data_IF_501488979959
#
_entry.id   IF_501488979959
#
_cell.length_a   1.000
_cell.length_b   1.000
_cell.length_c   1.000
_cell.angle_alpha   90.00
_cell.angle_beta   90.00
_cell.angle_gamma   90.00
#
_symmetry.space_group_name_H-M   'P 1'
#
loop_
_entity.id
_entity.type
_entity.pdbx_description
1 polymer ?
#
# COMPACT_ATOMS: atom_id res chain seq x y z
N UNK A 1 -25.11 -14.87 17.40
CA UNK A 1 -25.28 -13.10 17.14
C UNK A 1 -25.11 -12.18 18.38
N UNK A 2 -23.45 -11.69 18.59
CA UNK A 2 -24.05 -10.53 19.60
C UNK A 2 -24.27 -9.61 18.85
N UNK A 3 -25.38 -8.48 19.27
CA UNK A 3 -25.66 -7.04 18.59
C UNK A 3 -24.64 -6.14 18.45
N UNK A 4 -24.25 -5.70 17.38
CA UNK A 4 -23.32 -4.47 16.94
C UNK A 4 -24.13 -3.31 17.89
N UNK A 5 -23.56 -3.56 19.01
CA UNK A 5 -23.43 -2.23 20.28
C UNK A 5 -23.51 -1.40 20.28
N UNK A 6 -23.95 0.37 19.91
CA UNK A 6 -23.52 1.50 20.01
C UNK A 6 -22.54 1.71 19.00
N UNK A 7 -23.05 2.98 18.28
CA UNK A 7 -21.46 4.01 17.23
C UNK A 7 -21.21 4.66 18.44
N UNK A 8 -19.73 3.89 19.26
CA UNK A 8 -18.49 4.85 19.35
C UNK A 8 -18.13 5.82 18.44
N UNK A 9 -18.75 6.75 18.68
CA UNK A 9 -18.09 7.81 17.78
C UNK A 9 -16.43 8.39 18.50
N UNK A 10 -15.68 8.03 17.98
CA UNK A 10 -14.17 8.99 17.83
C UNK A 10 -14.30 9.94 18.11
N UNK A 11 -15.00 11.13 18.81
CA UNK A 11 -14.51 12.27 18.78
C UNK A 11 -13.13 12.96 18.71
N UNK A 12 -12.13 13.15 17.82
CA UNK A 12 -11.04 13.91 17.81
C UNK A 12 -11.95 15.13 16.95
N UNK A 13 -11.56 16.21 17.91
CA UNK A 13 -11.90 17.51 17.38
C UNK A 13 -10.66 18.29 16.68
N UNK A 14 -11.09 18.77 15.71
CA UNK A 14 -10.20 19.73 14.75
C UNK A 14 -11.09 20.97 14.51
N UNK A 15 -9.89 22.05 15.32
CA UNK A 15 -10.96 23.07 15.55
C UNK A 15 -10.98 24.18 14.12
N UNK A 16 -9.68 23.79 13.48
CA UNK A 16 -9.39 24.13 12.06
C UNK A 16 -9.02 23.26 10.95
N UNK A 17 -9.34 23.60 9.64
CA UNK A 17 -9.04 22.80 8.58
C UNK A 17 -7.68 22.74 8.71
N UNK A 18 -6.70 23.82 9.16
CA UNK A 18 -5.55 23.31 9.43
C UNK A 18 -4.97 22.03 9.99
N UNK A 19 -5.11 22.34 11.34
CA UNK A 19 -5.69 20.91 12.10
C UNK A 19 -5.68 19.38 11.21
N UNK A 20 -6.68 19.44 10.68
CA UNK A 20 -7.09 18.19 10.08
C UNK A 20 -5.40 17.96 9.31
N UNK A 21 -5.59 19.05 8.06
CA UNK A 21 -4.13 18.56 7.46
C UNK A 21 -3.10 18.62 7.98
N UNK A 22 -2.89 19.00 9.30
CA UNK A 22 -1.38 18.64 9.55
C UNK A 22 -1.51 17.14 10.33
N UNK A 23 -2.78 16.85 10.94
CA UNK A 23 -3.31 15.29 10.83
C UNK A 23 -2.97 14.14 10.02
N UNK A 24 -3.17 14.79 9.14
CA UNK A 24 -3.39 13.75 7.80
C UNK A 24 -1.98 13.93 6.44
N UNK A 25 -1.31 14.96 7.03
CA UNK A 25 0.24 15.13 6.67
C UNK A 25 -0.12 16.00 4.88
N UNK A 26 -0.91 17.06 5.47
CA UNK A 26 -0.97 18.02 4.08
C UNK A 26 -1.42 16.91 3.13
N UNK A 27 -1.82 16.04 2.36
CA UNK A 27 -2.28 15.74 1.77
C UNK A 27 -3.55 16.64 0.74
N UNK A 28 -3.89 16.45 -0.73
CA UNK A 28 -4.58 17.54 -1.06
C UNK A 28 -5.63 17.27 -0.87
N UNK A 29 -6.56 18.65 -0.91
CA UNK A 29 -7.83 18.92 -0.64
C UNK A 29 -8.78 17.88 -1.39
N UNK A 30 -8.72 17.79 -2.69
CA UNK A 30 -9.56 16.65 -3.48
C UNK A 30 -9.99 15.28 -2.32
N UNK A 31 -8.92 14.73 -2.13
CA UNK A 31 -8.55 13.59 -1.26
C UNK A 31 -8.91 13.65 -0.05
N UNK A 32 -9.62 14.34 0.67
CA UNK A 32 -10.64 14.82 2.13
C UNK A 32 -12.14 14.94 2.00
N UNK A 33 -12.63 14.15 2.51
CA UNK A 33 -13.77 14.02 2.37
C UNK A 33 -14.48 14.84 3.28
N UNK A 34 -15.41 15.91 2.74
CA UNK A 34 -15.61 17.00 3.82
C UNK A 34 -16.97 16.49 4.84
N UNK A 35 -17.85 15.60 4.54
CA UNK A 35 -18.78 14.50 4.99
C UNK A 35 -18.90 13.03 5.41
N UNK A 36 -18.99 12.46 6.68
CA UNK A 36 -19.33 13.69 7.66
C UNK A 36 -18.03 14.42 7.95
N UNK A 37 -18.18 15.30 8.93
CA UNK A 37 -17.41 16.16 9.37
C UNK A 37 -15.66 15.73 9.79
N UNK A 38 -14.56 15.88 9.62
CA UNK A 38 -13.60 15.79 9.86
C UNK A 38 -13.41 15.69 11.26
N UNK A 39 -12.93 14.10 11.47
CA UNK A 39 -13.09 13.63 13.25
C UNK A 39 -14.43 12.95 13.61
N UNK A 40 -15.14 12.86 12.88
CA UNK A 40 -16.51 12.25 13.24
C UNK A 40 -17.24 11.09 12.30
N UNK A 41 -16.32 10.85 11.74
CA UNK A 41 -16.49 9.87 10.67
C UNK A 41 -16.07 8.42 11.41
N UNK A 42 -17.18 7.30 11.18
CA UNK A 42 -16.96 5.70 11.83
C UNK A 42 -16.45 5.30 10.66
N UNK A 43 -16.22 3.93 11.31
CA UNK A 43 -15.75 2.51 10.04
C UNK A 43 -17.46 2.25 9.43
N UNK A 44 -18.83 2.60 9.88
CA UNK A 44 -19.14 2.47 8.88
C UNK A 44 -19.61 3.37 8.00
N UNK A 45 -19.60 4.78 7.92
CA UNK A 45 -19.28 5.84 7.41
C UNK A 45 -18.27 5.51 6.10
N UNK A 46 -17.10 4.81 6.62
CA UNK A 46 -16.12 4.84 5.55
C UNK A 46 -16.56 2.96 4.82
N UNK A 47 -17.56 2.39 5.09
CA UNK A 47 -18.21 1.60 3.90
C UNK A 47 -19.42 1.84 3.52
N UNK A 48 -20.13 3.04 3.64
CA UNK A 48 -21.14 3.33 2.78
C UNK A 48 -21.19 4.38 2.34
N UNK A 49 -21.34 3.68 0.94
CA UNK A 49 -21.06 3.61 -0.65
C UNK A 49 -21.97 5.66 -0.81
N UNK A 50 -22.86 5.58 -0.12
CA UNK A 50 -23.36 6.69 -0.41
C UNK A 50 -22.75 7.91 0.19
N UNK A 51 -21.88 7.75 0.79
CA UNK A 51 -21.44 8.14 1.50
C UNK A 51 -19.71 9.02 0.88
N UNK A 52 -19.07 7.83 0.72
CA UNK A 52 -17.62 7.37 0.02
C UNK A 52 -17.67 7.65 -1.66
N UNK A 53 -18.68 7.35 -2.05
CA UNK A 53 -18.74 6.95 -3.53
C UNK A 53 -18.27 6.00 -4.39
N UNK A 54 -17.37 6.06 -5.16
CA UNK A 54 -16.87 5.06 -5.78
C UNK A 54 -14.95 5.24 -5.34
N UNK A 55 -14.61 6.10 -4.28
CA UNK A 55 -13.56 6.26 -3.87
C UNK A 55 -12.95 5.20 -2.64
N UNK A 56 -12.00 4.58 -2.99
CA UNK A 56 -11.50 3.51 -1.92
C UNK A 56 -10.83 4.59 -0.78
N UNK A 57 -11.69 4.61 0.35
CA UNK A 57 -10.72 5.85 1.38
C UNK A 57 -10.25 4.82 2.02
N UNK A 58 -9.06 5.56 3.53
CA UNK A 58 -9.04 5.46 4.62
C UNK A 58 -9.68 6.19 6.00
N UNK A 59 -9.73 5.25 6.89
CA UNK A 59 -10.16 6.37 8.10
C UNK A 59 -8.69 6.74 8.78
N UNK A 60 -8.51 8.02 9.13
CA UNK A 60 -7.64 8.54 9.60
C UNK A 60 -7.91 9.35 11.05
N UNK A 61 -7.89 9.00 12.43
CA UNK A 61 -8.90 9.84 13.65
C UNK A 61 -10.31 10.30 13.70
N UNK A 62 -11.35 9.85 12.29
CA UNK A 62 -12.43 9.80 12.30
C UNK A 62 -12.30 11.01 10.66
N UNK A 63 -11.46 11.11 10.15
CA UNK A 63 -10.96 11.95 8.87
C UNK A 63 -11.28 10.66 7.66
N UNK A 64 -12.08 11.10 6.38
CA UNK A 64 -12.02 10.56 5.61
C UNK A 64 -11.37 10.55 4.80
N UNK A 65 -9.92 9.82 3.93
CA UNK A 65 -8.73 10.08 3.17
C UNK A 65 -9.04 9.25 1.93
N UNK A 66 -9.32 10.00 0.82
CA UNK A 66 -9.41 9.40 -0.50
C UNK A 66 -8.22 8.52 -0.25
N UNK A 67 -7.89 7.37 -0.72
CA UNK A 67 -6.38 6.62 -1.16
C UNK A 67 -6.18 6.52 -2.87
N UNK A 68 -5.58 7.33 -3.46
CA UNK A 68 -5.43 7.69 -4.70
C UNK A 68 -4.25 6.83 -5.23
N UNK A 69 -4.78 5.63 -5.97
CA UNK A 69 -4.41 4.48 -6.90
C UNK A 69 -4.57 5.26 -8.20
N UNK A 70 -3.07 5.56 -8.96
CA UNK A 70 -3.27 5.04 -10.53
C UNK A 70 -2.60 3.43 -10.78
N UNK A 71 -3.11 3.32 -12.13
CA UNK A 71 -2.98 2.23 -12.36
C UNK A 71 -1.94 1.55 -12.77
N UNK A 72 -0.50 2.46 -12.86
CA UNK A 72 0.77 1.85 -12.59
C UNK A 72 1.20 1.49 -10.94
N UNK A 73 0.75 1.99 -9.92
CA UNK A 73 0.71 2.17 -8.88
C UNK A 73 0.38 0.66 -8.21
N UNK A 74 -1.15 0.22 -8.67
CA UNK A 74 -1.79 -0.78 -8.20
C UNK A 74 -1.18 -2.17 -9.28
N UNK A 75 -0.37 -1.78 -10.64
CA UNK A 75 0.48 -3.02 -11.14
C UNK A 75 1.65 -2.94 -10.66
N UNK A 76 2.22 -2.12 -9.87
CA UNK A 76 3.21 -3.21 -8.51
C UNK A 76 2.77 -3.23 -7.96
N UNK A 77 1.94 -2.64 -7.37
CA UNK A 77 1.67 -3.24 -5.81
C UNK A 77 0.88 -5.14 -6.18
N UNK A 78 0.24 -5.45 -7.28
CA UNK A 78 0.02 -6.34 -8.24
C UNK A 78 1.01 -7.53 -8.34
N UNK A 79 2.14 -6.91 -8.73
CA UNK A 79 3.64 -7.83 -8.87
C UNK A 79 4.29 -8.10 -8.17
N UNK A 80 4.36 -6.95 -6.55
CA UNK A 80 4.83 -7.56 -5.53
C UNK A 80 4.34 -8.81 -4.87
N UNK A 81 2.84 -8.66 -4.76
CA UNK A 81 1.92 -9.83 -4.38
C UNK A 81 2.31 -11.11 -5.03
N UNK A 82 2.21 -11.01 -6.38
CA UNK A 82 2.72 -12.61 -6.95
C UNK A 82 3.92 -12.68 -6.84
N UNK A 83 5.16 -11.92 -6.51
CA UNK A 83 6.39 -12.42 -5.98
C UNK A 83 6.61 -13.17 -4.72
N UNK A 84 5.33 -12.61 -3.61
CA UNK A 84 5.60 -12.91 -2.60
C UNK A 84 4.81 -14.49 -2.26
N UNK A 85 2.99 -14.42 -3.28
CA UNK A 85 2.53 -15.62 -3.56
C UNK A 85 3.26 -16.93 -4.01
N UNK A 86 3.92 -16.81 -4.97
CA UNK A 86 5.40 -17.35 -5.57
C UNK A 86 6.44 -17.86 -4.61
N UNK A 87 6.72 -17.01 -4.05
CA UNK A 87 7.61 -17.75 -2.25
C UNK A 87 6.59 -19.03 -1.47
N UNK A 88 5.53 -18.06 -1.08
CA UNK A 88 4.56 -18.71 -0.11
C UNK A 88 4.40 -20.34 -0.63
N UNK A 89 3.98 -20.45 -2.06
CA UNK A 89 3.76 -21.77 -2.43
C UNK A 89 4.61 -23.14 -1.99
N UNK A 90 6.06 -22.52 -1.07
CA UNK A 90 6.97 -23.44 -0.86
C UNK A 90 7.12 -23.51 0.35
N UNK A 91 6.52 -21.89 1.18
CA UNK A 91 6.80 -21.63 2.36
C UNK A 91 5.65 -20.90 3.20
N UNK A 92 4.85 -22.45 3.65
CA UNK A 92 3.53 -21.77 4.28
C UNK A 92 3.39 -21.01 5.53
N UNK A 93 3.80 -19.75 5.39
CA UNK A 93 4.14 -18.84 6.32
C UNK A 93 2.64 -17.47 6.72
N UNK A 94 2.37 -17.32 5.92
CA UNK A 94 1.10 -16.34 6.01
C UNK A 94 0.24 -16.28 4.77
N UNK A 95 -0.68 -15.24 5.06
CA UNK A 95 -1.45 -14.74 3.80
C UNK A 95 -1.15 -13.67 3.59
N UNK A 96 -0.93 -13.00 2.02
CA UNK A 96 -0.85 -11.97 1.42
C UNK A 96 -2.31 -11.10 1.17
N UNK A 97 -2.48 -10.09 0.88
CA UNK A 97 -3.81 -8.94 0.97
C UNK A 97 -3.54 -8.10 -0.10
N UNK A 98 -4.29 -7.51 -0.80
CA UNK A 98 -3.67 -6.39 -1.49
C UNK A 98 -4.48 -5.21 -1.03
N UNK A 99 -4.72 -3.98 -2.35
CA UNK A 99 -5.25 -2.86 -1.76
C UNK A 99 -6.60 -2.36 -1.54
N UNK A 100 -7.40 -3.40 -1.36
CA UNK A 100 -8.67 -3.36 -1.02
C UNK A 100 -8.84 -4.24 0.41
N UNK A 101 -8.12 -4.84 1.36
CA UNK A 101 -7.85 -5.12 2.15
C UNK A 101 -7.87 -4.24 3.68
N UNK A 102 -9.04 -3.65 4.03
CA UNK A 102 -8.94 -2.75 4.91
C UNK A 102 -8.37 -3.37 5.90
N UNK A 103 -7.66 -2.53 6.87
CA UNK A 103 -7.19 -3.09 8.29
C UNK A 103 -7.46 -2.25 9.33
N UNK A 104 -7.94 -2.38 10.65
CA UNK A 104 -8.41 -1.39 11.48
C UNK A 104 -7.44 -1.77 12.70
N UNK A 105 -6.40 -0.50 12.49
CA UNK A 105 -5.26 -0.31 13.51
C UNK A 105 -5.52 -0.30 15.30
N UNK A 106 -6.99 0.76 14.62
CA UNK A 106 -7.44 1.06 16.29
C UNK A 106 -9.25 1.55 15.42
N UNK A 107 -9.81 1.70 16.50
CA UNK A 107 -11.44 2.39 16.69
C UNK A 107 -11.87 3.18 15.66
N UNK A 108 -10.58 4.59 15.34
CA UNK A 108 -10.88 5.59 14.40
C UNK A 108 -9.71 5.42 13.38
N UNK A 109 -8.66 4.11 13.42
CA UNK A 109 -7.81 4.38 11.94
C UNK A 109 -8.37 2.86 11.34
N UNK A 110 -8.83 3.37 10.06
CA UNK A 110 -7.85 1.88 9.31
C UNK A 110 -7.40 2.18 7.98
N UNK A 111 -6.46 1.74 7.65
CA UNK A 111 -5.30 1.89 6.68
C UNK A 111 -5.43 0.77 5.56
N UNK A 112 -5.45 1.10 4.38
CA UNK A 112 -5.14 -0.04 2.95
C UNK A 112 -3.68 0.11 2.51
N UNK A 113 -2.91 -0.62 3.27
CA UNK A 113 -1.47 -0.62 2.56
C UNK A 113 -1.92 -1.21 1.02
N UNK A 114 -1.00 -1.31 0.25
CA UNK A 114 -0.89 -1.61 -1.50
C UNK A 114 -0.95 -3.47 -1.68
N UNK A 115 0.24 -3.26 -0.41
CA UNK A 115 0.46 -5.26 0.06
C UNK A 115 0.69 -5.18 1.42
N UNK A 116 -0.51 -6.64 1.84
CA UNK A 116 -0.09 -6.53 3.42
C UNK A 116 0.19 -8.11 3.53
N UNK A 117 1.04 -8.61 3.81
CA UNK A 117 1.21 -10.08 4.55
C UNK A 117 0.92 -10.24 5.90
N UNK A 118 0.86 -11.24 6.50
CA UNK A 118 0.14 -11.36 7.96
C UNK A 118 0.65 -13.08 8.01
N UNK A 119 1.53 -13.44 9.16
CA UNK A 119 2.12 -14.64 9.49
C UNK A 119 1.21 -14.98 9.90
N UNK A 120 1.11 -16.98 9.80
CA UNK A 120 0.13 -17.48 10.50
C UNK A 120 0.73 -17.45 12.25
N UNK A 121 1.78 -17.26 12.23
CA UNK A 121 2.20 -17.74 14.27
C UNK A 121 2.28 -15.89 14.56
N UNK A 122 1.10 -15.13 14.06
CA UNK A 122 1.45 -13.93 14.50
C UNK A 122 -0.11 -13.52 15.10
N UNK A 123 -0.98 -14.68 15.08
CA UNK A 123 -2.62 -14.76 15.61
C UNK A 123 -2.42 -15.80 16.39
N UNK A 124 -3.48 -16.19 17.27
CA UNK A 124 -3.78 -17.49 18.12
C UNK A 124 -4.95 -18.20 17.06
N UNK A 125 -5.58 -17.86 16.51
CA UNK A 125 -6.32 -18.82 15.24
C UNK A 125 -6.01 -18.42 13.64
N UNK A 126 -5.43 -19.09 12.97
CA UNK A 126 -5.51 -18.69 11.14
C UNK A 126 -6.85 -18.19 10.92
N UNK A 127 -7.98 -18.71 11.50
CA UNK A 127 -9.15 -18.06 10.91
C UNK A 127 -9.53 -17.03 10.74
N UNK A 128 -8.74 -16.01 12.16
CA UNK A 128 -9.03 -14.80 11.91
C UNK A 128 -8.42 -13.65 11.17
N UNK A 129 -7.43 -14.78 10.45
CA UNK A 129 -6.96 -13.63 8.57
C UNK A 129 -7.04 -14.34 7.74
N UNK A 130 -7.61 -15.89 7.69
CA UNK A 130 -8.40 -16.73 6.67
C UNK A 130 -9.37 -15.81 6.04
N UNK A 131 -10.48 -15.46 7.54
CA UNK A 131 -11.98 -15.53 7.15
C UNK A 131 -12.41 -14.84 8.76
N UNK A 132 -12.05 -13.04 8.27
CA UNK A 132 -12.88 -12.54 9.46
C UNK A 132 -14.30 -12.33 9.58
N UNK A 133 -14.17 -12.10 10.51
CA UNK A 133 -15.83 -11.71 10.80
C UNK A 133 -16.84 -10.56 10.09
N UNK A 134 -15.41 -9.40 10.02
CA UNK A 134 -16.29 -8.57 9.26
C UNK A 134 -15.75 -7.66 7.86
N UNK A 135 -15.91 -6.27 7.89
CA UNK A 135 -15.43 -5.63 6.59
C UNK A 135 -13.64 -5.45 6.66
N UNK A 136 -12.92 -5.97 8.00
CA UNK A 136 -11.53 -5.52 8.32
C UNK A 136 -11.03 -6.63 9.06
N UNK A 137 -10.05 -6.34 8.70
CA UNK A 137 -8.86 -7.69 9.16
C UNK A 137 -8.62 -6.60 10.69
N UNK A 138 -8.64 -7.20 12.08
CA UNK A 138 -8.50 -6.05 13.59
C UNK A 138 -7.10 -6.64 13.67
N UNK A 139 -6.18 -7.27 12.85
CA UNK A 139 -5.06 -8.05 13.24
C UNK A 139 -3.90 -6.73 12.08
N UNK A 140 -2.62 -6.17 13.19
CA UNK A 140 -2.14 -5.37 11.94
C UNK A 140 -0.86 -6.37 10.97
N UNK A 141 -0.60 -6.27 10.10
CA UNK A 141 0.28 -7.17 9.20
C UNK A 141 1.86 -6.84 9.68
N UNK A 142 2.23 -7.89 9.74
CA UNK A 142 3.50 -8.17 9.70
C UNK A 142 4.30 -7.41 8.17
N UNK A 143 4.75 -7.32 7.57
CA UNK A 143 4.39 -6.49 6.20
C UNK A 143 3.49 -5.52 6.02
N UNK A 144 4.00 -4.07 5.56
CA UNK A 144 2.99 -3.67 4.93
C UNK A 144 3.78 -2.50 3.71
N UNK A 145 3.36 -2.45 2.64
CA UNK A 145 3.75 -1.93 1.59
C UNK A 145 3.06 -1.11 0.75
N UNK A 146 3.96 0.15 0.67
CA UNK A 146 3.21 0.93 -0.03
C UNK A 146 3.89 1.66 -1.17
N UNK A 147 3.07 1.56 -2.36
CA UNK A 147 3.18 2.13 -3.45
C UNK A 147 3.34 3.31 -3.39
N UNK A 148 4.08 4.48 -3.93
CA UNK A 148 4.35 5.91 -3.91
C UNK A 148 3.52 6.34 -5.09
N UNK A 149 2.76 6.89 -4.64
CA UNK A 149 1.83 8.31 -6.25
C UNK A 149 2.62 9.15 -5.88
N UNK A 150 2.54 10.40 -7.27
CA UNK A 150 2.32 11.88 -7.14
C UNK A 150 1.81 12.42 -6.72
N UNK A 151 0.77 11.78 -6.02
CA UNK A 151 -0.87 12.86 -4.70
C UNK A 151 0.14 12.66 -3.44
N UNK A 152 0.86 11.83 -2.85
CA UNK A 152 1.35 11.29 -1.53
C UNK A 152 2.36 12.44 -1.27
N UNK A 153 2.27 12.87 -0.35
CA UNK A 153 3.11 14.14 0.69
C UNK A 153 4.05 13.21 1.54
N UNK A 154 5.54 13.43 1.36
CA UNK A 154 6.29 13.12 2.26
C UNK A 154 5.85 13.12 3.83
N UNK A 155 4.80 14.07 4.80
CA UNK A 155 4.33 14.39 5.87
C UNK A 155 3.31 13.02 6.07
N UNK A 156 2.79 12.52 4.86
CA UNK A 156 1.62 11.74 4.85
C UNK A 156 2.01 10.35 5.23
N UNK A 157 3.96 10.04 4.32
CA UNK A 157 4.07 8.81 4.59
C UNK A 157 5.12 8.59 5.71
N UNK A 158 5.55 9.41 6.34
CA UNK A 158 6.10 9.40 7.67
C UNK A 158 4.88 9.52 8.51
N UNK A 159 3.45 9.78 8.39
CA UNK A 159 2.52 9.83 9.46
C UNK A 159 2.33 8.18 9.19
N UNK A 160 2.22 7.67 8.03
CA UNK A 160 1.82 6.19 7.77
C UNK A 160 2.86 5.17 8.20
N UNK A 161 4.24 5.54 8.16
CA UNK A 161 5.17 4.88 9.06
C UNK A 161 5.48 4.88 10.94
N UNK A 162 4.57 5.74 10.99
CA UNK A 162 4.72 6.01 12.34
C UNK A 162 3.05 5.20 13.08
N UNK A 163 2.42 5.11 12.29
CA UNK A 163 0.87 4.35 12.69
C UNK A 163 1.64 3.10 12.70
N UNK A 164 2.10 2.29 11.26
CA UNK A 164 2.46 1.58 11.41
C UNK A 164 3.38 1.09 12.23
N UNK A 165 4.41 1.32 12.92
CA UNK A 165 5.64 1.14 13.89
C UNK A 165 4.64 1.03 15.16
N UNK A 166 3.90 2.13 15.74
CA UNK A 166 2.93 2.17 16.86
C UNK A 166 1.95 0.77 16.74
N UNK A 167 1.07 0.07 15.42
CA UNK A 167 0.81 -0.94 15.42
C UNK A 167 1.27 -2.31 15.44
N UNK A 168 2.85 -2.38 15.84
CA UNK A 168 3.48 -3.39 15.77
C UNK A 168 3.64 -3.65 14.30
N UNK A 169 3.54 -3.27 13.30
CA UNK A 169 4.52 -3.65 11.94
C UNK A 169 5.74 -4.14 12.11
N UNK A 170 5.88 -5.08 11.77
CA UNK A 170 7.46 -5.73 11.71
C UNK A 170 8.32 -5.44 10.79
N UNK A 171 8.07 -4.99 9.45
CA UNK A 171 8.36 -4.42 8.05
C UNK A 171 7.68 -3.71 7.57
N UNK A 172 8.01 -2.69 6.87
CA UNK A 172 7.95 -1.48 6.02
C UNK A 172 8.21 -1.29 4.73
N UNK A 173 7.69 -1.51 3.58
CA UNK A 173 8.24 -1.51 2.34
C UNK A 173 7.98 0.16 1.76
N UNK A 174 8.25 0.83 1.40
CA UNK A 174 7.83 2.03 0.54
C UNK A 174 8.85 2.03 -0.97
N UNK A 175 8.05 1.87 -1.64
CA UNK A 175 8.15 1.73 -2.96
C UNK A 175 8.14 2.78 -3.93
N UNK A 176 9.20 3.45 -4.48
CA UNK A 176 9.24 4.91 -5.29
C UNK A 176 9.12 4.47 -6.50
N UNK A 177 8.05 3.93 -7.39
CA UNK A 177 8.13 3.87 -8.91
C UNK A 177 8.71 4.71 -10.13
N UNK A 178 9.21 5.88 -9.79
CA UNK A 178 9.86 6.96 -10.40
C UNK A 178 11.45 6.95 -9.89
N UNK A 179 11.66 6.59 -9.02
CA UNK A 179 13.07 6.28 -8.87
C UNK A 179 13.78 4.79 -9.03
N UNK A 180 13.07 3.97 -9.48
CA UNK A 180 12.81 2.55 -8.59
C UNK A 180 13.50 1.80 -7.81
N UNK A 181 13.32 2.12 -6.80
CA UNK A 181 14.11 2.23 -5.52
C UNK A 181 13.14 1.32 -4.02
N UNK A 182 13.52 0.90 -3.30
CA UNK A 182 12.30 0.51 -2.37
C UNK A 182 13.06 0.78 -0.63
N UNK A 183 12.46 1.60 -0.24
CA UNK A 183 12.65 2.00 1.05
C UNK A 183 12.52 1.29 2.02
N UNK A 184 13.57 0.51 2.71
CA UNK A 184 13.07 -0.60 3.57
C UNK A 184 13.30 -0.11 5.31
N UNK A 185 12.04 -0.27 5.94
CA UNK A 185 11.71 0.13 7.85
C UNK A 185 11.75 -1.56 8.19
N UNK A 186 12.91 -1.89 9.17
CA UNK A 186 12.81 -1.97 10.09
C UNK A 186 11.77 -2.48 11.13
N UNK A 187 10.50 -2.60 11.83
CA UNK A 187 9.92 -2.06 12.35
C UNK A 187 9.35 -1.18 12.03
N UNK A 188 9.14 -0.18 11.48
CA UNK A 188 9.09 1.00 11.09
C UNK A 188 9.70 1.98 11.41
N UNK A 189 11.03 1.64 11.59
CA UNK A 189 11.82 2.59 12.92
C UNK A 189 12.79 3.43 11.76
N UNK A 190 12.53 4.53 10.97
CA UNK A 190 13.22 5.41 10.07
C UNK A 190 14.23 5.92 10.23
N UNK A 191 15.54 5.51 11.62
CA UNK A 191 16.32 5.52 11.83
C UNK A 191 17.70 4.31 11.63
N UNK A 192 16.79 2.96 10.82
CA UNK A 192 16.85 1.82 10.08
C UNK A 192 16.98 1.52 9.03
N UNK A 193 16.44 2.67 8.27
CA UNK A 193 15.87 2.72 7.01
C UNK A 193 17.36 2.50 6.18
N UNK A 194 17.35 1.32 4.79
CA UNK A 194 17.73 1.22 3.97
C UNK A 194 17.20 1.26 2.57
N UNK A 195 18.06 2.18 1.51
CA UNK A 195 17.75 2.20 0.32
C UNK A 195 18.08 0.99 -0.72
N UNK A 196 17.59 0.64 -1.41
CA UNK A 196 17.65 -0.81 -2.15
C UNK A 196 17.24 -0.13 -3.43
N UNK A 197 18.04 -0.05 -4.34
CA UNK A 197 18.22 0.30 -6.09
C UNK A 197 17.99 -1.43 -6.82
N UNK A 198 17.60 -1.18 -8.03
CA UNK A 198 17.87 -2.03 -9.20
C UNK A 198 17.87 -3.37 -9.43
N UNK A 199 19.59 -2.87 -8.42
CA UNK A 199 20.50 -3.96 -8.60
C UNK A 199 20.80 -4.61 -7.21
N UNK A 200 20.04 -4.24 -6.48
CA UNK A 200 20.35 -4.82 -4.60
C UNK A 200 19.15 -5.71 -4.69
N UNK A 201 19.41 -6.82 -3.30
CA UNK A 201 18.27 -7.34 -3.52
C UNK A 201 17.87 -7.31 -2.38
N UNK A 202 16.33 -7.21 -2.30
CA UNK A 202 15.12 -7.10 -1.31
C UNK A 202 14.92 -8.04 -0.54
N UNK A 203 15.18 -8.41 0.66
CA UNK A 203 14.72 -9.17 1.43
C UNK A 203 13.30 -9.39 2.34
N UNK A 204 12.90 -10.70 2.68
CA UNK A 204 11.72 -10.07 4.02
C UNK A 204 12.25 -10.13 5.28
N UNK A 205 13.59 -10.08 5.32
CA UNK A 205 14.28 -10.43 6.95
C UNK A 205 13.32 -11.58 7.73
N UNK A 206 13.24 -11.49 9.26
CA UNK A 206 12.06 -12.39 9.85
C UNK A 206 10.87 -12.72 9.43
N UNK A 207 10.32 -11.12 9.10
CA UNK A 207 8.63 -11.20 8.44
C UNK A 207 8.72 -12.46 7.50
N UNK A 208 9.41 -12.54 6.37
CA UNK A 208 9.41 -13.44 5.25
C UNK A 208 10.74 -14.18 5.34
N UNK A 209 11.46 -15.34 6.18
CA UNK A 209 12.42 -16.20 6.13
C UNK A 209 13.14 -16.42 5.15
N UNK A 210 13.44 -16.55 4.44
CA UNK A 210 14.30 -17.05 3.12
C UNK A 210 13.94 -16.46 1.62
N UNK A 211 12.69 -15.40 2.07
CA UNK A 211 12.22 -14.86 0.95
C UNK A 211 13.70 -13.58 0.23
N UNK A 212 13.90 -13.43 -0.58
CA UNK A 212 14.79 -12.34 -1.67
C UNK A 212 14.51 -12.52 -2.72
N UNK A 213 14.54 -11.36 -3.34
CA UNK A 213 14.49 -10.59 -5.23
C UNK A 213 14.90 -9.15 -5.39
N UNK A 214 15.99 -9.77 -6.82
CA UNK A 214 15.94 -8.72 -7.17
C UNK A 214 15.10 -7.46 -7.33
N UNK A 215 15.57 -5.82 -6.89
CA UNK A 215 15.01 -4.82 -6.79
C UNK A 215 13.58 -4.92 -8.39
N UNK A 216 15.11 -4.84 -9.21
CA UNK A 216 14.53 -4.83 -10.76
C UNK A 216 13.64 -5.83 -11.34
N UNK A 217 13.13 -6.81 -10.64
CA UNK A 217 12.15 -7.79 -10.81
C UNK A 217 10.26 -6.84 -10.49
N UNK A 218 10.76 -6.35 -9.30
CA UNK A 218 9.37 -5.10 -9.04
C UNK A 218 9.09 -4.10 -10.44
N UNK A 219 10.38 -3.93 -10.63
CA UNK A 219 10.10 -2.92 -11.54
C UNK A 219 10.06 -3.23 -13.27
N UNK A 220 9.81 -4.65 -13.35
CA UNK A 220 10.56 -5.16 -14.65
C UNK A 220 9.64 -5.09 -15.61
N UNK A 221 9.25 -4.38 -16.41
CA UNK A 221 8.82 -3.80 -17.74
C UNK A 221 8.80 -5.17 -18.47
N UNK A 222 7.47 -6.03 -19.17
CA UNK A 222 7.02 -7.20 -19.71
C UNK A 222 6.14 -7.09 -21.51
N UNK A 223 6.72 -5.42 -21.22
CA UNK A 223 6.55 -5.03 -22.85
C UNK A 223 6.90 -5.55 -23.68
N UNK A 224 6.57 -6.41 -24.84
CA UNK A 224 7.19 -7.05 -25.98
C UNK A 224 8.36 -6.01 -26.48
N UNK A 225 9.40 -7.12 -26.61
CA UNK A 225 10.38 -5.97 -27.52
C UNK A 225 9.79 -5.70 -28.72
N UNK A 226 9.98 -4.92 -29.06
CA UNK A 226 9.45 -3.65 -30.84
C UNK A 226 10.56 -4.80 -31.53
N UNK A 227 9.84 -5.35 -32.94
CA UNK A 227 10.84 -6.17 -33.70
C UNK A 227 12.05 -5.35 -34.31
N UNK A 228 12.87 -5.97 -34.00
CA UNK A 228 14.29 -5.50 -34.68
C UNK A 228 13.88 -5.35 -36.39
N UNK A 229 13.84 -3.95 -36.74
CA UNK A 229 13.91 -3.55 -37.88
C UNK A 229 15.28 -4.01 -38.40
N UNK A 230 14.94 -5.05 -39.58
CA UNK A 230 15.95 -5.30 -40.37
C UNK A 230 16.12 -4.52 -41.61
N UNK A 231 17.19 -2.99 -41.10
CA UNK A 231 16.73 -2.32 -42.41
C UNK A 231 17.83 -2.95 -43.82
N UNK A 232 17.16 -3.02 -44.65
CA UNK A 232 17.49 -3.31 -45.89
C UNK A 232 17.12 -2.35 -47.04
N UNK A 233 17.53 -1.29 -46.15
CA UNK A 233 17.40 -0.19 -47.55
C UNK A 233 18.28 -0.49 -48.95
N UNK A 234 17.73 -1.06 -49.35
CA UNK A 234 18.44 -1.38 -51.32
C UNK A 234 18.75 0.47 -51.49
N UNK A 235 19.55 0.72 -51.62
CA UNK A 235 19.77 1.81 -52.17
C UNK A 235 19.99 1.81 -53.62
N UNK A 236 19.12 2.43 -54.39
CA UNK A 236 19.10 2.60 -56.08
C UNK A 236 20.22 3.03 -56.45
N UNK A 237 20.60 1.93 -57.31
CA UNK A 237 22.03 2.31 -57.96
C UNK A 237 21.47 3.09 -59.01
N UNK A 238 22.63 4.44 -59.05
CA UNK A 238 22.96 5.44 -60.39
C UNK A 238 22.21 4.70 -61.69
N UNK A 239 21.31 5.25 -62.28
CA UNK A 239 21.52 5.11 -64.03
C UNK A 239 22.65 5.66 -64.91
N UNK A 240 23.30 5.26 -65.50
CA UNK A 240 24.14 5.57 -66.03
C UNK A 240 23.26 6.15 -67.21
N UNK A 241 23.70 7.12 -67.56
CA UNK A 241 23.28 8.38 -69.09
C UNK A 241 23.44 7.64 -70.09
N UNK A 242 22.58 8.23 -70.95
CA UNK A 242 22.35 8.61 -72.63
C UNK A 242 22.00 9.40 -72.64
#
# INVERSE_FOLDING_TARGET
MPAFTARTTPKTKFPTIADVQERIGHVPESRILSFPAPGTATVQDLLDGSITGDRGCELVDGILVEKTMGFRDDAIGARIIYLLLAFLETHNLGLVAGAQGLIRFKLDLVRVPDVSFIRWDSVDDPNEIENPAGAFLEVPPDLAVEVLSPSNTQREMEIKLAEYAKSGVKLVWFVDPERKEVDVYPKGNPKRKKTLGVNDELDGGTVLPGFAVKVSRIFESRAPKAPKTSGNKTQPKPKKGQ
#
